data_IF_061814523416
#
_entry.id   IF_061814523416
#
_cell.length_a   1.000
_cell.length_b   1.000
_cell.length_c   1.000
_cell.angle_alpha   90.00
_cell.angle_beta   90.00
_cell.angle_gamma   90.00
#
_symmetry.space_group_name_H-M   'P 1'
#
loop_
_entity.id
_entity.type
_entity.pdbx_description
1 polymer ?
#
# COMPACT_ATOMS: atom_id res chain seq x y z
N UNK A 1 -13.78 -3.61 7.09
CA UNK A 1 -13.27 -4.61 8.27
C UNK A 1 -12.87 -3.95 9.24
N UNK A 2 -11.89 -2.57 9.24
CA UNK A 2 -11.53 -2.42 10.55
C UNK A 2 -12.28 -1.66 11.38
N UNK A 3 -13.96 -1.27 10.80
CA UNK A 3 -14.86 -0.60 11.37
C UNK A 3 -15.82 -1.88 12.48
N UNK A 4 -15.52 -2.75 11.91
CA UNK A 4 -16.06 -4.09 12.47
C UNK A 4 -14.62 -4.77 13.84
N UNK A 5 -13.84 -4.36 13.20
CA UNK A 5 -12.84 -4.77 14.39
C UNK A 5 -12.56 -3.46 15.64
N UNK A 6 -12.82 -2.62 14.86
CA UNK A 6 -13.15 -1.01 15.93
C UNK A 6 -14.62 -1.42 17.16
N UNK A 7 -15.62 -1.74 16.44
CA UNK A 7 -16.99 -1.81 17.14
C UNK A 7 -16.60 -3.21 18.49
N UNK A 8 -16.08 -4.41 17.80
CA UNK A 8 -15.56 -5.51 18.67
C UNK A 8 -14.73 -4.93 19.80
N UNK A 9 -14.03 -4.47 19.61
CA UNK A 9 -12.83 -3.97 20.75
C UNK A 9 -13.45 -3.07 21.72
N UNK A 10 -14.44 -1.73 21.14
CA UNK A 10 -14.87 -1.01 21.70
C UNK A 10 -15.89 -1.91 22.97
N UNK A 11 -16.46 -3.37 21.95
CA UNK A 11 -17.68 -3.73 23.14
C UNK A 11 -16.81 -4.74 24.08
N UNK A 12 -15.69 -5.47 23.90
CA UNK A 12 -14.81 -6.16 24.63
C UNK A 12 -14.20 -5.10 25.68
N UNK A 13 -13.69 -4.18 25.52
CA UNK A 13 -12.94 -3.15 26.47
C UNK A 13 -14.05 -2.71 27.56
N UNK A 14 -15.23 -2.27 26.79
CA UNK A 14 -16.62 -1.85 27.77
C UNK A 14 -16.85 -3.02 28.88
N UNK A 15 -16.60 -4.03 28.50
CA UNK A 15 -17.21 -5.16 29.39
C UNK A 15 -15.87 -5.31 31.03
N UNK A 16 -14.87 -5.10 29.81
CA UNK A 16 -13.42 -5.91 30.72
C UNK A 16 -13.11 -4.55 31.58
N UNK A 17 -13.71 -3.58 31.67
CA UNK A 17 -14.03 -2.10 32.10
C UNK A 17 -14.91 -2.37 33.24
N UNK A 18 -15.88 -2.60 32.87
CA UNK A 18 -17.33 -3.01 33.67
C UNK A 18 -16.92 -4.20 34.67
N UNK A 19 -16.85 -5.55 34.47
CA UNK A 19 -16.00 -6.59 35.16
C UNK A 19 -15.06 -5.49 36.09
N UNK A 20 -14.03 -4.57 36.44
CA UNK A 20 -12.94 -4.46 36.74
C UNK A 20 -13.36 -3.39 37.76
N UNK A 21 -13.99 -2.28 37.18
CA UNK A 21 -14.11 -0.92 38.20
C UNK A 21 -15.66 -1.10 38.96
N UNK A 22 -16.14 -2.23 38.69
CA UNK A 22 -17.60 -2.36 39.20
C UNK A 22 -18.59 -0.99 39.56
N UNK A 23 -18.87 -0.34 38.35
CA UNK A 23 -19.46 0.68 38.28
C UNK A 23 -20.86 0.79 39.90
N UNK A 24 -21.29 1.71 40.20
CA UNK A 24 -22.33 1.66 41.12
C UNK A 24 -22.61 2.59 40.51
N UNK A 25 -24.57 2.30 40.02
CA UNK A 25 -25.25 3.36 39.47
C UNK A 25 -25.17 3.45 38.05
N UNK A 26 -26.56 4.19 37.33
CA UNK A 26 -26.18 4.21 36.55
C UNK A 26 -25.62 5.35 35.35
N UNK A 27 -24.68 6.40 36.52
CA UNK A 27 -23.84 7.49 35.93
C UNK A 27 -22.02 6.66 35.88
N UNK A 28 -22.74 6.08 36.51
CA UNK A 28 -20.78 5.02 36.79
C UNK A 28 -20.79 4.07 35.18
N UNK A 29 -21.64 3.31 34.70
CA UNK A 29 -21.58 2.56 33.48
C UNK A 29 -21.61 3.47 32.18
N UNK A 30 -22.02 5.02 32.16
CA UNK A 30 -22.24 5.71 31.29
C UNK A 30 -20.46 6.56 31.24
N UNK A 31 -20.35 6.51 32.11
CA UNK A 31 -18.62 7.13 32.69
C UNK A 31 -17.51 6.45 32.08
N UNK A 32 -17.56 5.47 32.02
CA UNK A 32 -16.93 3.92 31.25
C UNK A 32 -16.85 4.11 29.92
N UNK A 33 -17.45 4.33 28.87
CA UNK A 33 -18.05 5.06 27.45
C UNK A 33 -16.71 5.35 26.88
N UNK A 34 -16.54 6.57 27.35
CA UNK A 34 -15.56 7.41 26.99
C UNK A 34 -13.87 6.20 27.06
N UNK A 35 -13.54 5.89 27.87
CA UNK A 35 -12.42 4.95 28.40
C UNK A 35 -12.86 3.93 27.29
N UNK A 36 -13.85 2.71 26.89
CA UNK A 36 -13.85 2.29 26.06
C UNK A 36 -13.12 2.95 24.62
N UNK A 37 -14.11 3.54 24.31
CA UNK A 37 -13.75 4.13 22.91
C UNK A 37 -12.41 4.37 22.72
N UNK A 38 -11.48 4.67 23.50
CA UNK A 38 -10.22 4.88 23.90
C UNK A 38 -9.19 3.65 23.38
N UNK A 39 -9.65 2.59 23.46
CA UNK A 39 -9.06 1.37 23.45
C UNK A 39 -8.83 1.06 21.86
N UNK A 40 -9.96 0.79 20.68
CA UNK A 40 -9.83 0.69 19.77
C UNK A 40 -8.63 0.85 18.62
N UNK A 41 -7.98 2.40 19.07
CA UNK A 41 -7.23 2.42 17.87
C UNK A 41 -5.75 1.43 18.06
N UNK A 42 -5.56 1.21 19.42
CA UNK A 42 -4.57 -0.04 19.68
C UNK A 42 -4.63 -1.09 18.37
N UNK A 43 -5.13 -1.92 18.91
CA UNK A 43 -5.59 -3.32 17.90
C UNK A 43 -5.82 -2.77 16.16
N UNK A 44 -6.47 -1.63 15.86
CA UNK A 44 -6.34 -1.55 14.98
C UNK A 44 -5.06 -1.26 14.18
N UNK A 45 -3.90 -0.24 14.93
CA UNK A 45 -3.08 -0.01 14.56
C UNK A 45 -2.17 -1.35 14.10
N UNK A 46 -2.03 -2.39 15.16
CA UNK A 46 -1.87 -3.66 15.13
C UNK A 46 -2.37 -4.63 13.91
N UNK A 47 -3.22 -4.32 13.63
CA UNK A 47 -4.22 -5.06 13.20
C UNK A 47 -3.55 -4.51 11.58
N UNK A 48 -3.53 -2.90 11.12
CA UNK A 48 -3.19 -2.56 9.78
C UNK A 48 -1.46 -2.67 9.28
N UNK A 49 -1.07 -2.88 10.75
CA UNK A 49 0.78 -3.13 10.19
C UNK A 49 0.89 -4.55 9.73
N UNK A 50 0.16 -5.47 11.01
CA UNK A 50 1.09 -6.90 10.81
C UNK A 50 -0.11 -7.57 10.53
N UNK A 51 -1.63 -8.16 11.70
CA UNK A 51 -2.53 -9.01 11.56
C UNK A 51 -2.94 -10.03 10.39
N UNK A 52 -3.30 -8.60 9.52
CA UNK A 52 -4.18 -9.16 8.03
C UNK A 52 -2.99 -10.03 7.36
N UNK A 53 -2.08 -9.71 7.37
CA UNK A 53 -0.79 -10.87 6.70
C UNK A 53 -1.00 -12.14 6.92
N UNK A 54 -1.43 -12.80 8.26
CA UNK A 54 -1.70 -13.80 8.60
C UNK A 54 -3.09 -14.54 8.41
N UNK A 55 -3.66 -13.74 8.04
CA UNK A 55 -5.29 -14.01 8.27
C UNK A 55 -6.03 -13.98 6.99
N UNK A 56 -6.15 -15.83 6.38
CA UNK A 56 -5.98 -16.49 5.38
C UNK A 56 -7.30 -15.84 4.71
N UNK A 57 -8.41 -15.87 4.88
CA UNK A 57 -9.73 -15.34 5.10
C UNK A 57 -9.69 -13.50 3.97
N UNK A 58 -8.26 -12.89 4.32
CA UNK A 58 -8.22 -11.96 3.29
C UNK A 58 -7.62 -11.97 2.01
N UNK A 59 -8.47 -11.56 1.17
CA UNK A 59 -7.90 -11.81 -0.25
C UNK A 59 -6.91 -11.05 -1.07
N UNK A 60 -6.71 -9.81 -0.02
CA UNK A 60 -5.80 -8.98 -0.61
C UNK A 60 -4.54 -8.75 -0.56
N UNK A 61 -3.56 -8.99 -1.65
CA UNK A 61 -1.86 -9.69 -2.33
C UNK A 61 -1.64 -9.19 -1.02
N UNK A 62 -0.56 -10.07 -0.32
CA UNK A 62 0.54 -9.60 0.32
C UNK A 62 1.99 -9.65 -0.71
N UNK A 63 2.01 -8.86 -0.37
CA UNK A 63 3.84 -7.79 -1.41
C UNK A 63 5.08 -8.49 -0.94
N UNK A 64 5.80 -8.80 -1.61
CA UNK A 64 7.41 -8.22 -0.98
C UNK A 64 7.88 -6.80 -0.88
N UNK A 65 8.60 -7.23 0.36
CA UNK A 65 9.54 -5.73 0.48
C UNK A 65 9.46 -5.66 -0.80
N UNK A 66 10.57 -6.13 -1.56
CA UNK A 66 11.42 -5.70 -2.68
C UNK A 66 11.56 -6.95 -3.77
N UNK A 67 11.00 -6.34 -5.36
CA UNK A 67 11.07 -6.99 -6.08
C UNK A 67 12.02 -6.62 -7.20
N UNK A 68 13.03 -6.99 -7.89
CA UNK A 68 13.70 -6.92 -9.31
C UNK A 68 13.18 -7.14 -10.10
N UNK A 69 13.28 -6.66 -11.57
CA UNK A 69 12.60 -6.62 -12.85
C UNK A 69 13.48 -5.83 -13.98
N UNK A 70 12.59 -5.63 -14.61
CA UNK A 70 12.89 -4.66 -16.17
C UNK A 70 11.73 -3.75 -16.78
N UNK A 71 11.98 -2.55 -17.22
CA UNK A 71 11.08 -1.92 -17.96
C UNK A 71 11.45 -2.22 -19.11
N UNK A 72 10.30 -2.52 -20.29
CA UNK A 72 10.22 -2.09 -21.65
C UNK A 72 10.16 -0.98 -22.08
N UNK A 73 10.08 -0.47 -23.16
CA UNK A 73 9.80 0.71 -23.35
C UNK A 73 10.08 1.43 -24.70
N UNK A 74 9.26 2.14 -25.37
CA UNK A 74 10.20 2.57 -26.87
C UNK A 74 10.35 4.15 -26.18
N UNK A 75 11.45 4.67 -27.19
CA UNK A 75 11.79 5.74 -27.40
C UNK A 75 12.29 6.51 -28.30
N UNK A 76 12.09 7.65 -28.98
CA UNK A 76 12.25 7.70 -30.71
C UNK A 76 12.59 6.58 -31.74
N UNK A 77 11.21 5.96 -31.42
CA UNK A 77 11.39 4.53 -32.56
C UNK A 77 12.11 3.36 -31.96
N UNK A 78 13.22 3.82 -30.81
CA UNK A 78 14.09 2.57 -30.31
C UNK A 78 13.62 1.62 -29.31
N UNK A 79 13.42 0.29 -29.24
CA UNK A 79 12.99 -0.46 -28.17
C UNK A 79 13.95 -0.54 -26.84
N UNK A 80 13.86 -0.15 -26.00
CA UNK A 80 15.05 -0.55 -24.82
C UNK A 80 14.42 -0.89 -23.43
N UNK A 81 15.74 -1.65 -22.94
CA UNK A 81 15.51 -2.21 -21.63
C UNK A 81 16.19 -1.33 -20.67
N UNK A 82 15.50 -1.73 -19.39
CA UNK A 82 15.89 -1.20 -18.49
C UNK A 82 15.56 -1.99 -16.96
N UNK A 83 16.66 -2.15 -16.05
CA UNK A 83 16.99 -3.13 -15.00
C UNK A 83 16.28 -1.89 -13.98
N UNK A 84 15.45 -2.65 -12.97
CA UNK A 84 14.96 -1.54 -12.24
C UNK A 84 14.98 -2.72 -10.72
N UNK A 85 15.00 -2.18 -9.25
CA UNK A 85 14.38 -2.21 -8.39
C UNK A 85 13.51 -1.86 -7.55
N UNK A 86 12.08 -2.33 -6.97
CA UNK A 86 11.04 -2.06 -6.73
C UNK A 86 11.07 -2.18 -5.11
N UNK A 87 11.18 -1.03 -4.21
CA UNK A 87 10.65 -1.26 -2.61
C UNK A 87 9.00 -1.51 -2.45
N UNK A 88 9.03 -1.49 -2.10
CA UNK A 88 6.93 -1.97 -1.51
C UNK A 88 6.88 -1.97 0.12
N UNK A 89 6.46 -0.69 0.65
CA UNK A 89 5.73 -0.66 2.42
C UNK A 89 4.18 -1.08 2.20
N UNK A 90 4.02 -2.09 2.66
CA UNK A 90 2.25 -2.43 2.64
C UNK A 90 2.09 -2.69 3.89
N UNK A 91 1.32 -1.45 4.56
CA UNK A 91 0.28 -1.54 5.30
C UNK A 91 -1.79 -2.60 5.04
N UNK A 92 -2.48 -2.73 5.85
CA UNK A 92 -3.40 -3.14 5.01
C UNK A 92 -4.60 -1.91 4.53
N UNK A 93 -3.91 -0.55 5.03
CA UNK A 93 -4.75 0.42 4.40
C UNK A 93 -3.82 1.12 3.58
N UNK A 94 -2.50 1.18 3.22
CA UNK A 94 -1.80 1.87 2.89
C UNK A 94 -0.64 1.23 1.85
N UNK A 95 -0.04 1.64 1.13
CA UNK A 95 0.83 0.94 0.07
C UNK A 95 1.81 2.27 -0.29
N UNK A 96 3.15 2.28 0.12
CA UNK A 96 4.13 3.31 -0.21
C UNK A 96 5.22 2.38 -1.46
N UNK A 97 5.35 2.84 -2.84
CA UNK A 97 6.32 2.26 -3.66
C UNK A 97 7.45 3.33 -4.13
N UNK A 98 8.58 2.39 -3.91
CA UNK A 98 9.72 3.06 -4.50
C UNK A 98 10.53 2.30 -5.51
N UNK A 99 11.17 3.28 -6.51
CA UNK A 99 11.17 2.39 -8.26
C UNK A 99 13.02 3.14 -8.41
N UNK A 100 14.03 2.36 -8.30
CA UNK A 100 15.23 2.48 -8.64
C UNK A 100 15.74 2.19 -9.74
N UNK A 101 16.30 2.95 -10.53
CA UNK A 101 17.35 2.75 -11.89
C UNK A 101 18.67 3.33 -11.41
N UNK A 102 19.29 2.85 -12.43
CA UNK A 102 20.53 3.47 -13.08
C UNK A 102 20.72 5.41 -12.93
N UNK A 103 19.39 6.03 -13.41
CA UNK A 103 19.15 6.73 -13.53
C UNK A 103 18.60 7.89 -12.46
N UNK A 104 17.04 7.02 -12.33
CA UNK A 104 16.37 8.24 -11.73
C UNK A 104 15.60 7.01 -10.35
N UNK A 105 15.50 7.42 -9.37
CA UNK A 105 14.52 7.16 -8.08
C UNK A 105 12.97 8.18 -8.14
N UNK A 106 11.78 6.95 -8.59
CA UNK A 106 10.69 7.49 -8.24
C UNK A 106 10.28 6.82 -7.00
N UNK A 107 9.42 7.68 -6.32
CA UNK A 107 8.39 7.61 -5.36
C UNK A 107 6.70 7.49 -5.51
N UNK A 108 6.29 6.74 -4.91
CA UNK A 108 4.65 6.96 -5.11
C UNK A 108 3.86 8.27 -4.33
N UNK A 109 2.58 8.63 -4.81
CA UNK A 109 2.07 10.15 -4.12
C UNK A 109 1.07 8.92 -4.04
N UNK A 110 0.47 8.25 -4.56
CA UNK A 110 -0.76 7.43 -4.34
C UNK A 110 -0.48 6.03 -5.05
N UNK A 111 -0.88 5.19 -4.32
CA UNK A 111 -0.96 3.98 -4.58
C UNK A 111 -2.42 3.03 -3.96
N UNK A 112 -3.12 2.15 -4.52
CA UNK A 112 -4.00 1.72 -4.09
C UNK A 112 -4.53 0.48 -5.06
N UNK A 113 -4.76 -0.68 -4.29
CA UNK A 113 -5.08 -2.06 -5.23
C UNK A 113 -6.20 -2.14 -4.81
N UNK A 114 -7.46 -2.87 -6.33
CA UNK A 114 -8.61 -2.79 -6.61
C UNK A 114 -8.82 -3.78 -7.24
N UNK A 115 -10.19 -4.20 -7.06
CA UNK A 115 -10.15 -5.80 -7.31
C UNK A 115 -10.89 -5.15 -8.98
N UNK A 116 -10.28 -5.74 -10.11
CA UNK A 116 -10.81 -5.35 -11.50
C UNK A 116 -10.88 -6.78 -12.13
N UNK A 117 -12.32 -7.15 -12.82
CA UNK A 117 -12.69 -8.66 -12.95
C UNK A 117 -12.08 -9.79 -12.72
N UNK A 118 -12.17 -10.04 -11.47
CA UNK A 118 -11.62 -10.80 -10.09
C UNK A 118 -9.66 -10.93 -10.20
N UNK A 119 -9.16 -9.88 -10.87
CA UNK A 119 -7.64 -9.70 -10.69
C UNK A 119 -7.62 -8.85 -9.75
N UNK A 120 -6.25 -8.30 -9.05
CA UNK A 120 -6.13 -7.35 -8.00
C UNK A 120 -4.81 -6.46 -8.78
N UNK A 121 -5.05 -5.80 -9.26
CA UNK A 121 -4.82 -4.49 -9.98
C UNK A 121 -3.86 -3.41 -9.02
N UNK A 122 -3.02 -3.30 -8.64
CA UNK A 122 -2.30 -2.10 -7.87
C UNK A 122 -1.69 -1.29 -8.82
N UNK A 123 -2.88 0.52 -8.52
CA UNK A 123 -2.41 1.48 -9.55
C UNK A 123 -1.92 2.44 -8.45
N UNK A 124 -0.84 2.74 -9.01
CA UNK A 124 0.07 3.95 -8.63
C UNK A 124 0.58 5.01 -9.00
N UNK A 125 0.34 6.64 -8.90
CA UNK A 125 1.32 7.58 -8.93
C UNK A 125 2.37 7.74 -8.88
N UNK A 126 3.60 8.26 -9.48
CA UNK A 126 4.55 8.22 -9.21
C UNK A 126 5.50 9.68 -9.51
N UNK A 127 6.27 10.47 -8.78
CA UNK A 127 7.17 11.56 -9.48
C UNK A 127 8.23 10.78 -9.57
N UNK A 128 9.33 10.90 -10.12
CA UNK A 128 10.72 10.65 -10.57
C UNK A 128 11.55 11.78 -9.98
N UNK A 129 12.49 11.13 -9.15
CA UNK A 129 13.59 11.95 -9.35
C UNK A 129 15.27 12.05 -9.35
N UNK A 130 15.24 12.21 -10.37
CA UNK A 130 16.62 11.90 -11.71
C UNK A 130 17.64 12.36 -10.99
N UNK A 131 19.13 11.90 -10.73
CA UNK A 131 20.27 11.99 -10.50
C UNK A 131 21.05 12.92 -11.11
N UNK A 132 21.23 14.13 -10.77
CA UNK A 132 21.79 15.27 -11.22
C UNK A 132 22.86 15.30 -12.56
N UNK A 133 23.36 14.02 -12.54
CA UNK A 133 23.81 13.95 -13.90
C UNK A 133 23.29 13.28 -15.19
N UNK A 134 22.07 13.28 -14.68
CA UNK A 134 20.69 12.37 -15.73
C UNK A 134 19.60 14.14 -15.72
N UNK A 135 19.64 14.89 -14.96
CA UNK A 135 18.27 15.60 -14.88
C UNK A 135 18.19 16.41 -16.18
N UNK A 136 18.71 16.45 -17.28
CA UNK A 136 18.40 17.16 -18.64
C UNK A 136 17.96 16.43 -19.30
N UNK A 137 18.50 15.46 -19.92
CA UNK A 137 18.33 14.39 -20.50
C UNK A 137 16.69 13.69 -19.89
N UNK A 138 16.98 12.90 -18.83
CA UNK A 138 15.17 12.84 -17.87
C UNK A 138 14.91 13.46 -16.99
N UNK A 139 14.61 14.67 -17.12
CA UNK A 139 13.93 15.65 -16.06
C UNK A 139 13.12 15.11 -15.41
N UNK A 140 12.30 15.64 -14.06
CA UNK A 140 11.19 15.01 -13.38
C UNK A 140 10.17 14.97 -14.28
N UNK A 141 9.10 13.91 -13.88
CA UNK A 141 8.03 13.32 -14.28
C UNK A 141 6.87 12.77 -13.29
N UNK A 142 5.98 13.15 -14.24
CA UNK A 142 4.72 11.97 -13.44
C UNK A 142 4.50 11.62 -14.20
N UNK A 143 3.97 10.25 -13.63
CA UNK A 143 3.55 8.90 -14.41
C UNK A 143 2.51 7.78 -13.25
N UNK A 144 2.39 7.26 -14.15
CA UNK A 144 1.37 5.77 -13.45
C UNK A 144 1.26 5.01 -13.76
N UNK A 145 1.37 3.94 -12.62
CA UNK A 145 1.74 2.06 -12.99
C UNK A 145 -0.10 1.73 -13.30
N UNK A 146 0.12 0.58 -14.06
CA UNK A 146 -1.36 -0.46 -13.37
C UNK A 146 -0.65 -2.01 -13.66
N UNK A 147 -0.29 -2.44 -12.33
CA UNK A 147 0.12 -3.37 -12.04
C UNK A 147 -0.96 -4.72 -11.81
N UNK A 148 -0.50 -5.73 -12.20
CA UNK A 148 -1.56 -7.03 -12.17
C UNK A 148 -0.79 -7.65 -10.74
N UNK A 149 -1.32 -7.73 -9.60
CA UNK A 149 -1.01 -8.08 -7.95
C UNK A 149 -1.32 -9.34 -7.62
N UNK A 150 -2.61 -9.91 -8.81
CA UNK A 150 -2.78 -10.98 -8.37
C UNK A 150 -1.87 -12.48 -8.20
N UNK A 151 -0.88 -12.36 -8.55
CA UNK A 151 0.58 -13.22 -7.94
C UNK A 151 1.37 -12.66 -7.77
N UNK A 152 1.79 -12.37 -6.25
CA UNK A 152 2.54 -11.83 -5.49
C UNK A 152 4.16 -12.23 -5.88
N UNK A 153 3.93 -13.18 -6.67
CA UNK A 153 5.54 -14.08 -6.68
C UNK A 153 6.11 -13.07 -8.01
N UNK A 154 5.44 -12.88 -9.06
CA UNK A 154 5.05 -12.37 -10.64
C UNK A 154 4.20 -11.36 -11.09
N UNK A 155 4.65 -10.02 -11.03
CA UNK A 155 4.14 -8.84 -11.33
C UNK A 155 4.35 -8.13 -12.84
N UNK A 156 3.07 -8.08 -13.55
CA UNK A 156 3.40 -7.51 -14.57
C UNK A 156 2.46 -6.31 -15.03
N UNK A 157 3.06 -5.27 -15.60
CA UNK A 157 1.73 -4.28 -16.25
C UNK A 157 2.26 -3.76 -17.30
N UNK A 158 1.80 -2.18 -16.45
CA UNK A 158 2.08 -0.94 -17.83
C UNK A 158 2.53 0.20 -16.93
N UNK A 159 3.40 1.27 -17.75
CA UNK A 159 3.32 2.19 -17.03
C UNK A 159 3.37 3.29 -18.81
N UNK A 160 3.00 4.89 -18.05
CA UNK A 160 2.78 5.86 -18.63
C UNK A 160 2.98 7.15 -18.16
N UNK A 161 3.77 8.21 -18.79
CA UNK A 161 4.21 9.60 -17.59
C UNK A 161 3.54 11.02 -18.81
N UNK A 162 3.36 11.79 -18.01
CA UNK A 162 3.12 12.66 -19.07
C UNK A 162 4.12 13.85 -19.64
N UNK A 163 5.09 12.85 -20.02
CA UNK A 163 6.15 13.06 -21.06
C UNK A 163 6.13 12.22 -22.19
N UNK A 164 4.68 11.34 -22.44
CA UNK A 164 4.36 10.54 -23.49
C UNK A 164 5.46 9.46 -23.85
N UNK A 165 5.82 9.21 -22.89
CA UNK A 165 6.60 8.09 -22.30
C UNK A 165 5.61 6.47 -21.56
N UNK A 166 5.61 5.65 -22.49
CA UNK A 166 4.82 4.58 -22.29
C UNK A 166 5.88 3.08 -21.91
N UNK A 167 5.40 1.98 -21.46
CA UNK A 167 6.01 0.64 -21.25
C UNK A 167 5.48 -0.22 -20.49
N UNK A 168 5.92 -1.56 -20.66
CA UNK A 168 5.69 -2.62 -20.08
C UNK A 168 6.85 -2.86 -18.62
N UNK A 169 5.73 -3.29 -17.37
CA UNK A 169 6.65 -3.51 -16.37
C UNK A 169 6.66 -5.29 -16.22
N UNK A 170 7.83 -5.65 -15.51
CA UNK A 170 7.78 -6.91 -15.30
C UNK A 170 8.71 -7.24 -14.23
N UNK A 171 8.41 -7.51 -12.66
CA UNK A 171 8.55 -8.13 -11.17
C UNK A 171 8.77 -9.04 -10.83
N UNK A 172 9.66 -9.86 -9.98
CA UNK A 172 9.70 -10.94 -9.56
C UNK A 172 10.52 -10.79 -8.72
#
# INVERSE_FOLDING_TARGET
>A
MLIKISAWSTLIAYIVLVTLKKPNGGVGFISLIPEAVGIPPIPILIFDKWLWKWIPFIKMPKLKKEYKGLLKYNFGGEDLNKNIQVFIEQTFTNIKIKLKTNEVISNSIVAEIIEENGDFILYYNYITNPYSKYSDLNPIQIGTCRLDVSNPKKINGIYWTNRKTKGDIFLE
#
